data_IF_321224878768
#
_entry.id   IF_321224878768
#
_cell.length_a   1.000
_cell.length_b   1.000
_cell.length_c   1.000
_cell.angle_alpha   90.00
_cell.angle_beta   90.00
_cell.angle_gamma   90.00
#
_symmetry.space_group_name_H-M   'P 1'
#
loop_
_entity.id
_entity.type
_entity.pdbx_description
1 polymer ?
#
# COMPACT_ATOMS: atom_id res chain seq x y z
N UNK A 1 -9.57 2.59 -15.67
CA UNK A 1 -8.35 1.53 -15.47
C UNK A 1 -8.54 1.16 -13.81
N UNK A 2 -9.37 2.39 -12.99
CA UNK A 2 -9.38 1.89 -11.54
C UNK A 2 -10.48 0.29 -11.50
N UNK A 3 -11.17 0.18 -12.14
CA UNK A 3 -11.95 -1.11 -12.53
C UNK A 3 -10.69 -2.54 -12.57
N UNK A 4 -10.09 -2.79 -13.00
CA UNK A 4 -8.70 -3.64 -13.07
C UNK A 4 -7.98 -3.95 -11.74
N UNK A 5 -7.84 -2.76 -11.06
CA UNK A 5 -7.80 -3.08 -9.61
C UNK A 5 -8.31 -3.41 -9.14
N UNK A 6 -9.98 -3.43 -8.53
CA UNK A 6 -11.26 -3.73 -8.26
C UNK A 6 -11.49 -5.52 -8.69
N UNK A 7 -11.41 -5.77 -10.06
CA UNK A 7 -11.55 -6.87 -10.31
C UNK A 7 -9.76 -8.07 -10.24
N UNK A 8 -8.99 -7.19 -9.70
CA UNK A 8 -7.69 -8.05 -9.48
C UNK A 8 -7.83 -8.34 -7.54
N UNK A 9 -8.04 -7.56 -7.12
CA UNK A 9 -8.45 -7.67 -5.88
C UNK A 9 -9.54 -8.48 -5.03
N UNK A 10 -10.75 -8.64 -6.32
CA UNK A 10 -11.79 -9.46 -6.11
C UNK A 10 -11.20 -10.87 -6.35
N UNK A 11 -11.05 -11.09 -7.45
CA UNK A 11 -10.28 -12.46 -7.65
C UNK A 11 -9.04 -12.73 -7.07
N UNK A 12 -8.22 -12.41 -6.53
CA UNK A 12 -7.03 -12.42 -5.92
C UNK A 12 -7.33 -12.45 -4.56
N UNK A 13 -7.79 -11.86 -3.95
CA UNK A 13 -8.04 -11.35 -2.48
C UNK A 13 -7.21 -10.65 -2.27
N UNK A 14 -7.09 -9.87 -1.27
CA UNK A 14 -6.63 -8.66 -0.24
C UNK A 14 -5.26 -9.30 0.39
N UNK A 15 -5.08 -10.16 0.32
CA UNK A 15 -3.84 -10.73 1.05
C UNK A 15 -2.33 -11.35 -0.16
N UNK A 16 -3.42 -11.15 -1.63
CA UNK A 16 -1.85 -11.51 -2.66
C UNK A 16 -1.10 -10.55 -2.71
N UNK A 17 0.43 -10.89 -2.70
CA UNK A 17 1.19 -9.57 -2.88
C UNK A 17 0.72 -8.51 -4.32
N UNK A 18 0.32 -9.29 -5.79
CA UNK A 18 0.21 -8.83 -6.95
C UNK A 18 -0.93 -7.20 -6.68
N UNK A 19 -1.86 -7.57 -5.37
CA UNK A 19 -3.01 -6.44 -5.49
C UNK A 19 -2.20 -4.93 -4.88
N UNK A 20 -1.50 -5.39 -4.36
CA UNK A 20 -0.98 -4.45 -3.37
C UNK A 20 0.03 -3.34 -4.04
N UNK A 21 1.20 -4.26 -5.04
CA UNK A 21 2.11 -4.43 -5.53
C UNK A 21 1.76 -2.96 -6.89
N UNK A 22 0.15 -3.63 -7.54
CA UNK A 22 0.02 -2.74 -8.57
C UNK A 22 -1.11 -1.76 -8.40
N UNK A 23 -1.25 -1.29 -7.07
CA UNK A 23 -1.82 -0.22 -6.29
C UNK A 23 -0.83 0.88 -6.25
N UNK A 24 0.26 0.47 -5.24
CA UNK A 24 1.48 1.30 -5.31
C UNK A 24 2.19 2.16 -6.67
N UNK A 25 2.42 0.89 -7.64
CA UNK A 25 2.63 0.96 -8.93
C UNK A 25 2.04 1.70 -9.50
N UNK A 26 0.13 1.99 -9.76
CA UNK A 26 -0.51 2.75 -9.83
C UNK A 26 -0.56 4.26 -9.63
N UNK A 27 -0.59 3.92 -7.98
CA UNK A 27 0.10 5.28 -7.48
C UNK A 27 1.18 6.18 -7.95
N UNK A 28 2.25 5.59 -8.21
CA UNK A 28 3.04 6.07 -8.91
C UNK A 28 3.53 6.62 -9.81
N UNK A 29 2.29 6.02 -10.49
CA UNK A 29 1.89 6.65 -12.32
C UNK A 29 1.14 7.61 -11.89
N UNK A 30 -0.01 8.18 -11.18
CA UNK A 30 -0.62 9.06 -10.52
C UNK A 30 0.08 10.43 -10.34
N UNK A 31 1.72 9.72 -9.29
CA UNK A 31 1.90 11.01 -8.88
C UNK A 31 2.95 11.57 -10.07
N UNK A 32 3.55 10.69 -11.16
CA UNK A 32 4.57 11.41 -12.03
C UNK A 32 3.42 12.24 -12.57
N UNK A 33 2.25 12.20 -13.06
CA UNK A 33 1.23 12.90 -13.79
C UNK A 33 0.62 14.21 -12.94
N UNK A 34 1.34 14.47 -11.68
CA UNK A 34 0.98 15.57 -10.99
C UNK A 34 -0.24 15.35 -9.85
N UNK A 35 -1.45 14.13 -10.08
CA UNK A 35 -2.56 13.62 -9.75
C UNK A 35 -2.35 12.67 -8.05
N UNK A 36 -1.64 13.87 -7.03
CA UNK A 36 -1.43 13.66 -5.74
C UNK A 36 -2.40 12.76 -5.49
N UNK A 37 -3.66 13.53 -5.05
CA UNK A 37 -4.64 12.87 -4.28
C UNK A 37 -5.06 11.39 -4.73
N UNK A 38 -4.95 10.89 -6.08
CA UNK A 38 -5.15 9.65 -6.57
C UNK A 38 -4.06 8.49 -6.09
N UNK A 39 -2.73 9.23 -5.96
CA UNK A 39 -1.57 8.71 -5.97
C UNK A 39 -1.71 8.35 -4.42
N UNK A 40 -2.23 9.06 -3.33
CA UNK A 40 -2.65 8.80 -2.11
C UNK A 40 -3.72 7.77 -1.82
N UNK A 41 -5.04 8.45 -2.42
CA UNK A 41 -5.89 7.31 -2.26
C UNK A 41 -5.63 5.98 -2.47
N UNK A 42 -4.65 5.68 -3.62
CA UNK A 42 -4.51 3.92 -3.93
C UNK A 42 -3.39 3.71 -2.88
N UNK A 43 -2.36 4.42 -2.36
CA UNK A 43 -1.39 4.24 -1.50
C UNK A 43 -2.05 4.14 -0.08
N UNK A 44 -3.07 4.61 0.43
CA UNK A 44 -3.91 4.61 1.42
C UNK A 44 -4.53 2.69 1.17
N UNK A 45 -5.05 2.66 -0.04
CA UNK A 45 -5.70 1.05 -0.21
C UNK A 45 -4.83 0.00 0.06
N UNK A 46 -3.76 0.45 -0.52
CA UNK A 46 -2.72 -0.52 -0.73
C UNK A 46 -2.35 -0.65 0.97
N UNK A 47 -1.99 0.56 1.49
CA UNK A 47 -1.43 -0.26 3.39
C UNK A 47 -2.87 -0.35 3.87
N UNK A 48 -3.91 -0.17 3.98
CA UNK A 48 -4.95 -0.56 4.45
C UNK A 48 -5.40 -1.92 4.16
N UNK A 49 -5.23 -3.02 3.18
CA UNK A 49 -5.06 -4.00 2.69
C UNK A 49 -3.80 -4.94 3.89
N UNK A 50 -2.33 -3.98 3.16
CA UNK A 50 -1.63 -4.96 3.82
C UNK A 50 -1.68 -5.07 5.42
N UNK A 51 -2.08 -4.20 5.46
CA UNK A 51 -2.03 -3.88 7.33
C UNK A 51 -2.68 -4.96 8.03
N UNK A 52 -3.93 -5.48 6.99
CA UNK A 52 -5.45 -6.48 7.43
C UNK A 52 -4.56 -7.80 7.06
N UNK A 53 -4.07 -8.04 6.18
CA UNK A 53 -3.97 -9.09 5.99
C UNK A 53 -2.10 -9.85 6.13
N UNK A 54 -1.18 -8.87 6.49
CA UNK A 54 0.10 -8.98 6.35
C UNK A 54 0.71 -8.76 8.08
N UNK A 55 1.76 -9.59 8.25
CA UNK A 55 2.20 -9.82 9.51
C UNK A 55 2.70 -7.97 9.54
N UNK A 56 2.56 -7.69 10.92
CA UNK A 56 3.86 -6.05 11.37
C UNK A 56 5.04 -5.93 10.24
N UNK A 57 5.35 -4.84 9.90
CA UNK A 57 6.59 -4.66 9.13
C UNK A 57 7.20 -5.75 8.08
N UNK A 58 5.84 -6.26 7.55
CA UNK A 58 6.11 -7.34 6.08
C UNK A 58 6.79 -6.20 5.08
N UNK A 59 7.78 -6.60 4.33
CA UNK A 59 8.28 -5.56 3.36
C UNK A 59 7.61 -5.27 2.42
N UNK A 60 6.15 -5.70 2.01
CA UNK A 60 5.34 -5.33 1.20
C UNK A 60 4.98 -3.45 1.85
N UNK A 61 4.85 -3.79 2.88
CA UNK A 61 4.01 -2.50 3.74
C UNK A 61 5.03 -1.48 4.27
N UNK A 62 6.40 -2.20 4.46
CA UNK A 62 7.45 -1.09 4.41
C UNK A 62 7.43 -0.08 3.47
N UNK A 63 7.90 -0.80 2.28
CA UNK A 63 8.18 -0.12 0.76
C UNK A 63 7.12 0.68 0.27
N UNK A 64 5.80 0.59 0.84
CA UNK A 64 4.47 1.77 0.41
C UNK A 64 4.46 2.43 1.71
N UNK A 65 4.81 2.45 2.67
CA UNK A 65 5.50 3.59 3.73
C UNK A 65 6.40 4.41 3.29
N UNK A 66 7.18 3.97 2.79
CA UNK A 66 8.57 4.69 2.11
C UNK A 66 7.91 6.00 0.88
N UNK A 67 7.33 4.64 0.17
CA UNK A 67 6.80 5.51 -1.29
C UNK A 67 5.73 6.62 -0.64
N UNK A 68 5.14 6.47 0.08
CA UNK A 68 4.23 7.74 0.94
C UNK A 68 5.44 8.76 1.04
N UNK A 69 6.28 8.31 2.24
CA UNK A 69 6.97 9.35 3.21
C UNK A 69 7.86 9.99 1.67
N UNK A 70 8.55 9.00 0.86
CA UNK A 70 9.57 10.10 -0.33
C UNK A 70 8.63 10.89 -1.03
N UNK A 71 7.37 10.57 -1.58
CA UNK A 71 6.83 11.32 -2.63
C UNK A 71 6.72 12.82 -1.52
N UNK A 72 5.40 12.39 -0.31
CA UNK A 72 5.29 13.79 0.38
C UNK A 72 6.53 14.40 0.57
N UNK A 73 7.54 13.97 1.24
CA UNK A 73 8.95 14.96 1.33
C UNK A 73 8.98 15.74 -0.01
N UNK A 74 9.38 15.04 -1.42
CA UNK A 74 9.70 15.52 -2.79
C UNK A 74 8.89 16.94 -2.87
N UNK A 75 7.21 16.33 -2.96
CA UNK A 75 6.24 17.31 -2.74
C UNK A 75 6.42 18.57 -1.91
N UNK A 76 6.24 18.70 -0.75
CA UNK A 76 6.75 19.75 -0.01
C UNK A 76 8.25 20.70 -0.35
N UNK A 77 9.12 20.04 -0.73
CA UNK A 77 10.78 20.53 -1.05
C UNK A 77 10.07 21.19 -2.21
N UNK A 78 9.50 20.56 -3.16
CA UNK A 78 9.70 21.37 -4.68
C UNK A 78 8.09 22.43 -4.27
N UNK A 79 7.20 22.39 -3.56
CA UNK A 79 6.44 23.59 -3.17
C UNK A 79 6.70 24.46 -2.64
N UNK A 80 8.34 24.30 -1.59
CA UNK A 80 8.73 25.07 -1.40
C UNK A 80 10.11 25.61 -2.05
N UNK A 81 10.71 25.18 -2.72
CA UNK A 81 11.69 25.77 -4.04
C UNK A 81 11.37 26.03 -5.10
N UNK A 82 10.44 25.52 -5.47
CA UNK A 82 9.63 26.46 -7.09
C UNK A 82 8.09 26.94 -7.00
N UNK A 83 8.25 27.62 -6.18
CA UNK A 83 6.78 28.28 -5.91
C UNK A 83 5.76 28.50 -7.80
N UNK A 84 6.56 28.68 -8.58
CA UNK A 84 5.90 29.00 -9.77
C UNK A 84 5.69 27.98 -10.16
N UNK A 85 6.19 27.00 -10.70
CA UNK A 85 5.78 25.62 -11.59
C UNK A 85 4.35 24.69 -11.29
N UNK A 86 3.51 24.92 -10.10
CA UNK A 86 2.70 24.31 -9.62
C UNK A 86 1.92 24.65 -8.56
N UNK A 87 1.36 25.80 -9.05
CA UNK A 87 -0.07 26.79 -7.99
C UNK A 87 -0.86 25.99 -7.42
N UNK A 88 -1.20 24.91 -7.77
CA UNK A 88 -2.40 24.02 -7.57
C UNK A 88 -1.95 22.76 -6.38
N UNK A 89 -0.11 22.85 -6.12
CA UNK A 89 0.12 21.78 -5.53
C UNK A 89 -0.04 21.74 -3.92
N UNK A 90 -1.47 21.36 -3.85
CA UNK A 90 -1.63 21.65 -1.91
C UNK A 90 -1.35 20.22 -1.24
N UNK A 91 -0.42 19.92 -0.64
CA UNK A 91 -0.26 19.10 0.37
C UNK A 91 -1.13 18.80 1.40
N UNK A 92 -2.56 18.22 1.34
CA UNK A 92 -3.58 18.03 2.51
C UNK A 92 -2.85 17.48 3.77
N UNK A 93 -2.89 18.33 4.82
CA UNK A 93 -2.29 18.11 6.46
C UNK A 93 -3.27 16.89 6.99
N UNK A 94 -4.84 16.51 6.03
CA UNK A 94 -5.16 14.99 6.41
C UNK A 94 -4.25 13.74 5.92
N UNK A 95 -3.47 13.61 4.95
CA UNK A 95 -2.44 12.92 4.32
C UNK A 95 -1.44 12.42 5.09
N UNK A 96 -0.71 13.82 5.94
CA UNK A 96 0.21 13.40 6.47
C UNK A 96 -0.26 13.04 7.59
N UNK A 97 -1.33 13.46 8.60
CA UNK A 97 -2.18 12.64 9.49
C UNK A 97 -2.15 11.12 9.38
N UNK A 98 -2.48 11.24 8.63
CA UNK A 98 -2.89 9.51 8.19
C UNK A 98 -2.11 8.67 8.15
N UNK A 99 -0.77 8.98 6.96
CA UNK A 99 0.63 8.59 7.50
C UNK A 99 1.11 7.83 8.60
N UNK A 100 1.09 9.02 9.31
CA UNK A 100 1.43 8.85 10.90
C UNK A 100 0.62 7.95 11.78
N UNK A 101 -0.62 8.62 12.05
CA UNK A 101 -1.84 7.32 12.20
C UNK A 101 -1.68 5.77 11.63
N UNK A 102 -1.14 5.61 10.44
CA UNK A 102 -0.47 4.31 9.81
C UNK A 102 0.26 3.48 10.63
N UNK A 103 1.10 4.38 11.01
CA UNK A 103 3.22 4.05 11.45
C UNK A 103 2.71 4.07 12.57
N UNK A 104 1.99 4.49 13.52
CA UNK A 104 2.15 4.33 14.94
C UNK A 104 0.86 3.00 14.77
N UNK A 105 -0.08 2.97 14.06
CA UNK A 105 -1.00 1.69 14.32
C UNK A 105 -0.08 0.43 13.89
N UNK A 106 0.74 0.61 12.80
CA UNK A 106 1.90 -0.90 12.75
C UNK A 106 2.78 -1.28 14.15
N UNK A 107 3.52 0.30 14.22
CA UNK A 107 4.17 -0.23 15.65
C UNK A 107 3.23 -0.79 16.71
N UNK A 108 2.41 -0.66 16.68
CA UNK A 108 0.74 -1.10 17.83
C UNK A 108 0.85 -2.64 17.90
N UNK A 109 0.77 -3.09 16.25
CA UNK A 109 0.51 -4.31 15.72
C UNK A 109 1.92 -4.86 16.12
N UNK A 110 3.24 -4.42 15.64
CA UNK A 110 4.50 -5.25 16.06
C UNK A 110 4.30 -5.04 17.88
N UNK A 111 4.19 -4.94 18.82
CA UNK A 111 3.74 -4.80 20.07
C UNK A 111 3.35 -6.01 20.61
N UNK A 112 1.99 -6.35 19.68
CA UNK A 112 0.96 -6.84 20.35
C UNK A 112 1.27 -8.33 19.50
N UNK A 113 2.50 -8.52 18.74
CA UNK A 113 2.45 -9.78 17.73
C UNK A 113 3.10 -10.77 18.03
N UNK A 114 2.50 -12.04 18.45
CA UNK A 114 3.00 -13.27 18.86
C UNK A 114 3.68 -14.32 18.02
N UNK A 115 3.78 -13.94 16.79
CA UNK A 115 3.95 -15.06 15.39
C UNK A 115 5.57 -15.02 15.19
N UNK A 116 6.03 -15.52 14.37
CA UNK A 116 6.97 -16.38 13.69
C UNK A 116 8.29 -15.32 14.19
N UNK A 117 9.73 -14.81 13.80
CA UNK A 117 10.58 -14.15 13.93
C UNK A 117 9.93 -13.36 12.09
N UNK A 118 10.46 -11.95 12.16
CA UNK A 118 10.25 -11.54 11.07
C UNK A 118 11.14 -11.30 10.06
N UNK A 119 11.98 -12.62 9.93
CA UNK A 119 12.76 -12.58 8.89
C UNK A 119 12.11 -13.35 7.46
N UNK A 120 11.21 -13.62 7.99
CA UNK A 120 10.66 -14.59 6.59
C UNK A 120 9.71 -13.60 5.63
N UNK A 121 9.99 -12.36 5.57
CA UNK A 121 9.15 -11.19 4.98
C UNK A 121 8.72 -11.52 3.22
N UNK A 122 8.56 -12.62 3.09
CA UNK A 122 7.62 -12.90 1.97
C UNK A 122 7.17 -13.98 2.18
N UNK A 123 6.81 -14.63 3.15
CA UNK A 123 5.92 -15.81 3.49
C UNK A 123 5.29 -15.66 4.96
N UNK A 124 3.94 -16.11 5.22
CA UNK A 124 3.06 -15.96 6.16
C UNK A 124 3.44 -16.81 7.26
N UNK A 125 4.49 -17.73 6.95
CA UNK A 125 5.19 -18.87 8.14
C UNK A 125 4.40 -19.77 8.35
N UNK A 126 3.34 -19.44 7.67
CA UNK A 126 2.43 -21.13 7.61
C UNK A 126 2.25 -22.20 6.18
N UNK A 127 2.89 -22.47 6.05
CA UNK A 127 2.43 -24.15 5.06
C UNK A 127 1.45 -24.44 5.54
N UNK A 128 0.47 -24.61 4.75
CA UNK A 128 0.47 -24.05 2.98
C UNK A 128 0.23 -22.80 3.29
N UNK A 129 1.07 -21.85 2.80
CA UNK A 129 -0.04 -19.90 2.68
C UNK A 129 -0.22 -20.08 1.40
N UNK A 130 -1.50 -19.90 1.00
CA UNK A 130 -2.28 -19.26 -0.02
C UNK A 130 -1.45 -17.96 -0.98
N UNK A 131 -0.73 -17.30 -0.20
CA UNK A 131 0.41 -16.03 -1.09
C UNK A 131 1.28 -16.57 -2.02
N UNK A 132 1.94 -18.04 -1.85
CA UNK A 132 3.20 -18.40 -2.63
C UNK A 132 2.10 -18.94 -4.43
N UNK A 133 2.46 -18.29 -5.13
CA UNK A 133 2.10 -18.51 -6.22
C UNK A 133 1.84 -19.53 -7.10
N UNK A 134 1.55 -20.92 -6.38
CA UNK A 134 1.74 -22.06 -7.17
C UNK A 134 0.29 -23.21 -7.14
N UNK A 135 -0.17 -22.14 -6.25
CA UNK A 135 -2.36 -23.08 -6.25
C UNK A 135 -3.43 -22.04 -5.78
N UNK A 136 -3.43 -20.82 -6.24
CA UNK A 136 -4.19 -19.95 -6.00
C UNK A 136 -5.41 -20.66 -6.73
N UNK A 137 -6.27 -20.90 -6.29
CA UNK A 137 -7.86 -20.96 -6.38
C UNK A 137 -8.11 -20.04 -6.56
N UNK A 138 -8.55 -19.82 -8.29
CA UNK A 138 -8.90 -18.51 -8.40
C UNK A 138 -10.54 -18.60 -7.75
N UNK A 139 -10.96 -17.66 -6.73
CA UNK A 139 -12.25 -17.91 -6.25
C UNK A 139 -13.44 -16.88 -7.66
N UNK A 140 -13.79 -18.58 -8.45
CA UNK A 140 -14.67 -18.01 -9.73
C UNK A 140 -15.83 -17.82 -8.62
N UNK A 141 -16.18 -16.39 -9.66
CA UNK A 141 -17.53 -16.12 -9.91
C UNK A 141 -18.88 -16.95 -9.86
N UNK A 142 -18.58 -17.95 -10.00
CA UNK A 142 -20.04 -18.81 -9.59
C UNK A 142 -20.50 -19.83 -8.50
N UNK A 143 -21.29 -18.76 -7.88
CA UNK A 143 -22.44 -19.27 -7.11
C UNK A 143 -23.33 -18.91 -7.34
N UNK A 144 -24.38 -18.91 -8.87
CA UNK A 144 -25.46 -18.77 -8.68
C UNK A 144 -26.32 -19.49 -7.90
#
# INVERSE_FOLDING_TARGET
MELSLVIRERVLGGSHSDVHYYLRFRGAVYCDMGQLNKCYDLWKHALELQQTHFAPLHLGTVTTFQSFQETFVMTINDFINQHHQLPGLRVKSSWVKYLFDRICLELERVVKYQGNLLEDTECCGREPCIHATEDGEIQILMKG
#
